data_IF_291567975488
#
_entry.id   IF_291567975488
#
_cell.length_a   1.000
_cell.length_b   1.000
_cell.length_c   1.000
_cell.angle_alpha   90.00
_cell.angle_beta   90.00
_cell.angle_gamma   90.00
#
_symmetry.space_group_name_H-M   'P 1'
#
loop_
_entity.id
_entity.type
_entity.pdbx_description
1 polymer ?
#
# COMPACT_ATOMS: atom_id res chain seq x y z
N UNK A 1 15.83 -1.98 -7.62
CA UNK A 1 14.59 -2.84 -8.20
C UNK A 1 13.51 -2.09 -7.32
N UNK A 2 12.36 -2.41 -8.05
CA UNK A 2 11.14 -1.57 -6.72
C UNK A 2 10.24 -2.85 -6.27
N UNK A 3 9.66 -2.71 -5.11
CA UNK A 3 8.53 -3.93 -4.42
C UNK A 3 6.80 -3.42 -5.47
N UNK A 4 6.59 -4.33 -5.86
CA UNK A 4 5.61 -4.30 -6.87
C UNK A 4 5.39 -3.96 -8.04
N UNK A 5 5.60 -2.02 -8.47
CA UNK A 5 5.33 -1.69 -9.29
C UNK A 5 7.00 -1.63 -9.91
N UNK A 6 6.82 -0.98 -11.34
CA UNK A 6 8.24 -0.15 -11.75
C UNK A 6 7.80 0.43 -12.81
N UNK A 7 9.06 1.20 -13.51
CA UNK A 7 8.74 1.55 -14.72
C UNK A 7 7.99 1.28 -16.02
N UNK A 8 8.08 -0.02 -15.99
CA UNK A 8 7.26 -1.37 -17.29
C UNK A 8 6.01 -1.83 -16.63
N UNK A 9 5.76 -1.28 -15.59
CA UNK A 9 4.34 -1.72 -14.85
C UNK A 9 3.23 -1.13 -15.75
N UNK A 10 2.80 -1.76 -16.38
CA UNK A 10 1.23 -1.50 -17.51
C UNK A 10 0.03 -1.26 -16.69
N UNK A 11 -0.64 -0.05 -16.42
CA UNK A 11 -1.65 -0.12 -16.12
C UNK A 11 -3.06 -0.22 -16.67
N UNK A 12 -4.02 -0.55 -16.38
CA UNK A 12 -5.60 -0.38 -16.82
C UNK A 12 -6.52 0.33 -15.43
N UNK A 13 -7.36 0.87 -15.53
CA UNK A 13 -7.81 2.02 -14.38
C UNK A 13 -9.27 1.38 -14.76
N UNK A 14 -9.74 0.65 -13.52
CA UNK A 14 -11.36 -0.06 -13.28
C UNK A 14 -12.07 1.09 -12.66
N UNK A 15 -13.32 1.13 -13.39
CA UNK A 15 -14.18 2.53 -13.29
C UNK A 15 -13.69 3.69 -13.83
N UNK A 16 -12.69 3.95 -14.68
CA UNK A 16 -11.89 5.28 -14.87
C UNK A 16 -12.72 6.22 -15.39
N UNK A 17 -14.35 6.15 -16.23
CA UNK A 17 -15.17 7.53 -16.18
C UNK A 17 -15.68 8.08 -15.09
N UNK A 18 -15.69 6.94 -13.89
CA UNK A 18 -16.09 7.69 -12.23
C UNK A 18 -15.16 9.05 -12.11
N UNK A 19 -15.86 10.27 -11.32
CA UNK A 19 -15.08 11.65 -11.17
C UNK A 19 -13.70 11.41 -10.20
N UNK A 20 -13.93 10.64 -8.94
CA UNK A 20 -12.71 10.17 -8.39
C UNK A 20 -11.60 9.03 -9.22
N UNK A 21 -11.82 8.55 -10.17
CA UNK A 21 -10.74 7.68 -10.92
C UNK A 21 -10.30 8.73 -11.97
N UNK A 22 -11.26 9.44 -12.73
CA UNK A 22 -10.73 10.10 -13.45
C UNK A 22 -9.83 11.31 -12.66
N UNK A 23 -9.55 11.89 -12.17
CA UNK A 23 -8.95 12.87 -11.14
C UNK A 23 -7.62 11.99 -10.79
N UNK A 24 -7.55 10.79 -10.41
CA UNK A 24 -6.81 10.35 -10.08
C UNK A 24 -5.77 9.35 -11.30
N UNK A 25 -6.59 9.41 -12.54
CA UNK A 25 -5.94 8.70 -13.67
C UNK A 25 -4.94 10.17 -14.71
N UNK A 26 -5.31 11.07 -14.10
CA UNK A 26 -4.77 12.27 -14.46
C UNK A 26 -3.25 12.52 -13.68
N UNK A 27 -3.19 12.72 -12.40
CA UNK A 27 -2.31 12.80 -11.54
C UNK A 27 -1.24 11.19 -11.83
N UNK A 28 -1.65 10.13 -11.97
CA UNK A 28 -1.19 9.15 -12.74
C UNK A 28 -0.27 8.97 -14.11
N UNK A 29 -0.86 9.46 -15.18
CA UNK A 29 -0.55 9.74 -16.18
C UNK A 29 0.75 10.84 -16.25
N UNK A 30 0.31 12.30 -15.21
CA UNK A 30 0.90 13.63 -14.93
C UNK A 30 2.41 12.84 -14.38
N UNK A 31 2.39 11.67 -13.55
CA UNK A 31 3.53 11.45 -12.41
C UNK A 31 4.22 10.65 -13.53
N UNK A 32 3.78 10.35 -14.80
CA UNK A 32 4.22 9.01 -15.50
C UNK A 32 4.40 7.95 -15.75
N UNK A 33 3.24 7.52 -14.52
CA UNK A 33 2.75 5.74 -14.81
C UNK A 33 2.16 5.47 -16.46
N UNK A 34 2.56 4.06 -16.55
CA UNK A 34 1.91 3.87 -17.94
C UNK A 34 0.72 3.01 -17.88
N UNK A 35 -0.83 3.94 -18.09
CA UNK A 35 -1.34 4.09 -17.89
C UNK A 35 -1.85 3.91 -19.10
N UNK A 36 -2.32 2.17 -19.58
CA UNK A 36 -2.85 1.85 -20.98
C UNK A 36 -4.25 1.66 -21.31
N UNK A 37 -4.81 1.65 -20.62
CA UNK A 37 -6.49 1.20 -20.80
C UNK A 37 -7.24 1.94 -19.59
N UNK A 38 -8.12 2.09 -19.57
CA UNK A 38 -9.67 1.86 -19.03
C UNK A 38 -10.82 1.22 -18.74
N UNK A 39 -11.54 0.81 -17.78
CA UNK A 39 -12.32 -0.15 -17.83
C UNK A 39 -13.60 0.28 -17.00
N UNK A 40 -14.66 0.34 -18.27
CA UNK A 40 -16.27 0.37 -17.61
C UNK A 40 -16.94 0.25 -18.51
N UNK A 41 -18.08 -0.81 -17.98
CA UNK A 41 -18.86 -1.57 -18.56
C UNK A 41 -20.07 -0.80 -19.50
N UNK A 42 -19.86 -1.01 -20.96
CA UNK A 42 -20.78 0.14 -21.88
C UNK A 42 -20.26 1.18 -22.57
N UNK A 43 -18.87 1.33 -22.04
CA UNK A 43 -18.14 2.94 -22.15
C UNK A 43 -17.07 1.89 -23.49
N UNK A 44 -16.80 1.18 -23.62
CA UNK A 44 -15.87 0.23 -24.18
C UNK A 44 -16.12 1.15 -25.74
N UNK A 45 -14.69 1.22 -26.56
CA UNK A 45 -14.49 2.75 -27.59
C UNK A 45 -15.14 4.24 -27.41
N UNK A 46 -14.99 4.24 -26.34
CA UNK A 46 -14.54 5.99 -25.80
C UNK A 46 -13.10 5.77 -25.36
N UNK A 47 -13.12 7.45 -24.97
CA UNK A 47 -11.85 7.81 -24.87
C UNK A 47 -12.16 8.56 -23.53
N UNK A 48 -11.01 8.45 -22.49
CA UNK A 48 -10.79 9.47 -21.42
C UNK A 48 -9.06 9.40 -21.16
N UNK A 49 -9.04 10.99 -21.10
CA UNK A 49 -7.70 11.56 -20.72
C UNK A 49 -6.56 10.97 -21.68
N UNK A 50 -6.88 10.27 -23.08
CA UNK A 50 -6.03 10.58 -24.27
C UNK A 50 -6.16 8.26 -23.91
N UNK A 51 -7.04 7.79 -22.87
CA UNK A 51 -6.53 6.32 -22.54
C UNK A 51 -7.86 5.43 -23.25
N UNK A 52 -7.59 4.71 -24.24
CA UNK A 52 -9.08 4.00 -24.56
C UNK A 52 -9.78 3.12 -23.41
N UNK A 53 -11.01 3.10 -23.57
CA UNK A 53 -11.83 2.90 -23.08
C UNK A 53 -12.60 1.05 -23.07
N UNK A 54 -12.43 0.26 -22.61
CA UNK A 54 -12.82 -1.04 -22.78
C UNK A 54 -14.12 -1.74 -21.93
N UNK A 55 -14.93 -2.58 -22.42
CA UNK A 55 -15.98 -2.60 -21.48
C UNK A 55 -15.40 -4.24 -20.72
N UNK A 56 -14.45 -5.07 -20.77
CA UNK A 56 -14.38 -5.49 -19.69
C UNK A 56 -12.70 -5.49 -19.51
N UNK A 57 -12.32 -6.20 -18.95
CA UNK A 57 -10.52 -6.47 -18.06
C UNK A 57 -9.91 -7.03 -18.95
N UNK A 58 -10.60 -8.15 -19.71
CA UNK A 58 -9.97 -9.50 -20.81
C UNK A 58 -9.65 -8.62 -21.87
N UNK A 59 -10.17 -7.54 -22.68
CA UNK A 59 -10.13 -6.70 -23.70
C UNK A 59 -9.52 -5.94 -23.57
N UNK A 60 -8.95 -5.37 -22.46
CA UNK A 60 -7.98 -4.45 -22.15
C UNK A 60 -6.88 -4.87 -22.04
N UNK A 61 -6.50 -6.48 -21.30
CA UNK A 61 -5.17 -7.17 -21.42
C UNK A 61 -4.65 -7.04 -22.07
N UNK A 62 -5.75 -7.84 -23.04
CA UNK A 62 -5.44 -8.63 -24.50
C UNK A 62 -4.92 -7.65 -25.44
N UNK A 63 -5.40 -6.27 -25.68
CA UNK A 63 -5.19 -5.02 -26.59
C UNK A 63 -4.10 -4.28 -26.04
N UNK A 64 -3.73 -4.13 -24.99
CA UNK A 64 -2.64 -3.43 -24.61
C UNK A 64 -1.43 -4.36 -23.68
N UNK A 65 -1.63 -4.95 -23.74
CA UNK A 65 -0.62 -5.89 -22.59
C UNK A 65 -0.56 -5.35 -21.42
N UNK A 66 -1.58 -5.25 -20.76
CA UNK A 66 -1.49 -4.67 -19.01
C UNK A 66 -1.65 -5.83 -18.32
N UNK A 67 -0.27 -5.57 -17.47
CA UNK A 67 -0.25 -6.16 -16.16
C UNK A 67 -0.67 -6.16 -14.83
N UNK A 68 -1.01 -4.78 -14.26
CA UNK A 68 -1.67 -4.14 -13.29
C UNK A 68 -3.10 -3.61 -13.37
N UNK A 69 -4.03 -3.63 -12.25
CA UNK A 69 -5.10 -3.02 -12.09
C UNK A 69 -5.20 -1.91 -11.23
N UNK A 70 -5.53 -0.98 -11.37
CA UNK A 70 -6.34 0.07 -10.19
C UNK A 70 -7.49 -0.26 -10.13
N UNK A 71 -8.67 -0.50 -9.07
CA UNK A 71 -9.68 -0.20 -9.06
C UNK A 71 -10.43 1.06 -8.39
N UNK A 72 -10.98 1.44 -9.33
CA UNK A 72 -12.11 3.04 -8.44
C UNK A 72 -13.65 2.24 -8.33
N UNK A 73 -13.99 1.16 -8.75
CA UNK A 73 -15.73 0.91 -8.60
C UNK A 73 -16.28 1.24 -7.34
N UNK A 74 -17.03 1.55 -7.64
CA UNK A 74 -18.08 1.44 -6.31
C UNK A 74 -18.28 0.01 -5.17
N UNK A 75 -18.04 0.42 -3.82
CA UNK A 75 -18.10 -0.80 -3.09
C UNK A 75 -19.09 -2.26 -3.47
N UNK A 76 -19.85 -2.08 -3.64
CA UNK A 76 -20.82 -2.90 -4.13
C UNK A 76 -21.06 -4.03 -5.70
N UNK A 77 -19.70 -3.39 -6.03
CA UNK A 77 -19.01 -4.11 -7.28
C UNK A 77 -17.41 -4.18 -7.20
N UNK A 78 -16.92 -3.66 -6.61
CA UNK A 78 -15.37 -4.35 -6.38
C UNK A 78 -14.90 -5.43 -5.99
N UNK A 79 -15.69 -6.41 -5.63
CA UNK A 79 -15.42 -7.44 -5.59
C UNK A 79 -15.45 -7.94 -6.77
N UNK A 80 -16.48 -8.16 -7.72
CA UNK A 80 -16.38 -8.40 -8.80
C UNK A 80 -15.26 -8.05 -9.95
N UNK A 81 -15.44 -6.25 -9.67
CA UNK A 81 -13.93 -6.03 -10.66
C UNK A 81 -12.96 -6.48 -10.18
N UNK A 82 -12.33 -7.14 -9.23
CA UNK A 82 -11.28 -7.50 -8.30
C UNK A 82 -11.41 -8.92 -8.48
N UNK A 83 -11.94 -9.89 -9.06
CA UNK A 83 -12.25 -11.09 -9.44
C UNK A 83 -12.05 -11.16 -10.93
N UNK A 84 -12.60 -10.07 -11.88
CA UNK A 84 -12.51 -10.11 -13.10
C UNK A 84 -10.97 -10.01 -13.29
N UNK A 85 -10.20 -9.07 -12.95
CA UNK A 85 -8.52 -8.56 -12.90
C UNK A 85 -7.80 -10.65 -12.82
N UNK A 86 -8.06 -10.56 -11.80
CA UNK A 86 -7.66 -12.05 -11.83
C UNK A 86 -8.00 -12.94 -12.18
N UNK A 87 -9.13 -13.21 -12.92
CA UNK A 87 -9.35 -13.89 -14.14
C UNK A 87 -8.45 -13.50 -15.51
N UNK A 88 -8.40 -12.38 -15.54
CA UNK A 88 -7.39 -11.59 -16.86
C UNK A 88 -6.23 -12.32 -16.44
N UNK A 89 -5.64 -12.76 -15.22
CA UNK A 89 -4.29 -13.28 -15.06
C UNK A 89 -3.38 -11.85 -14.75
N UNK A 90 -4.20 -10.77 -14.60
CA UNK A 90 -3.02 -9.71 -14.26
C UNK A 90 -2.01 -10.36 -12.96
N UNK A 91 -0.61 -9.41 -12.87
CA UNK A 91 0.37 -9.53 -11.77
C UNK A 91 -0.61 -8.69 -10.59
N UNK A 92 -0.83 -7.55 -10.72
CA UNK A 92 -1.13 -6.80 -9.47
C UNK A 92 -2.63 -6.59 -9.55
N UNK A 93 -3.60 -6.07 -8.47
CA UNK A 93 -4.58 -5.80 -8.50
C UNK A 93 -4.31 -4.59 -6.94
N UNK A 94 -4.82 -3.06 -7.59
CA UNK A 94 -4.57 -2.40 -6.36
C UNK A 94 -6.02 -1.63 -5.72
N UNK A 95 -6.66 -2.58 -5.01
CA UNK A 95 -8.01 -1.81 -4.60
C UNK A 95 -8.53 -0.86 -3.84
N UNK A 96 -8.60 0.47 -4.82
CA UNK A 96 -8.44 1.61 -4.01
C UNK A 96 -9.82 2.14 -2.92
N UNK A 97 -10.92 1.15 -3.43
CA UNK A 97 -12.06 1.53 -2.82
C UNK A 97 -12.30 0.82 -1.64
N UNK A 98 -13.20 1.58 -0.38
CA UNK A 98 -12.96 1.42 0.82
C UNK A 98 -14.85 0.79 0.92
N UNK A 99 -15.27 0.41 2.02
CA UNK A 99 -16.55 0.04 2.55
C UNK A 99 -16.92 -1.09 1.58
N UNK A 100 -15.84 -1.86 0.89
CA UNK A 100 -16.72 -3.02 0.28
C UNK A 100 -16.84 -4.14 2.12
N UNK A 101 -18.07 -5.10 1.55
CA UNK A 101 -18.63 -5.79 2.61
C UNK A 101 -17.27 -7.14 3.11
N UNK A 102 -17.28 -6.99 4.10
CA UNK A 102 -16.33 -8.03 4.57
C UNK A 102 -16.45 -9.73 4.34
N UNK A 103 -17.92 -9.57 3.79
CA UNK A 103 -18.56 -10.94 3.08
C UNK A 103 -17.93 -11.61 1.66
N UNK A 104 -17.53 -10.30 0.94
CA UNK A 104 -17.50 -9.95 -0.28
C UNK A 104 -15.95 -10.00 -0.33
N UNK A 105 -14.78 -9.54 0.54
CA UNK A 105 -13.80 -10.05 0.66
C UNK A 105 -13.08 -11.14 1.00
N UNK A 106 -14.05 -11.74 2.00
CA UNK A 106 -13.89 -13.19 2.04
C UNK A 106 -13.60 -14.39 0.70
N UNK A 107 -14.84 -14.02 -0.01
CA UNK A 107 -15.24 -14.77 -1.34
C UNK A 107 -13.82 -14.39 -2.31
N UNK A 108 -13.46 -12.99 -2.59
CA UNK A 108 -12.33 -12.36 -3.08
C UNK A 108 -10.72 -13.27 -2.51
N UNK A 109 -10.62 -13.28 -1.39
CA UNK A 109 -9.31 -13.73 -1.08
C UNK A 109 -9.96 -15.73 -1.08
N UNK A 110 -10.67 -16.36 -0.81
CA UNK A 110 -10.80 -17.34 -1.65
C UNK A 110 -10.86 -17.50 -2.47
N UNK A 111 -11.37 -16.86 -3.46
CA UNK A 111 -11.33 -16.87 -5.48
C UNK A 111 -9.66 -16.78 -5.82
N UNK A 112 -9.00 -16.02 -4.84
CA UNK A 112 -7.94 -15.78 -4.99
C UNK A 112 -6.81 -17.26 -4.78
N UNK A 113 -7.35 -18.05 -3.98
CA UNK A 113 -6.34 -19.48 -3.43
C UNK A 113 -5.96 -19.77 -4.79
N UNK A 114 -4.63 -20.31 -4.83
CA UNK A 114 -3.94 -20.38 -5.57
C UNK A 114 -3.54 -19.88 -7.02
N UNK A 115 -4.03 -18.92 -6.81
CA UNK A 115 -3.89 -17.77 -8.10
C UNK A 115 -2.68 -17.10 -7.89
N UNK A 116 -2.13 -16.61 -9.04
CA UNK A 116 -0.76 -15.99 -9.31
C UNK A 116 -0.79 -14.39 -8.87
N UNK A 117 -1.58 -13.64 -8.79
CA UNK A 117 -2.39 -12.31 -8.89
C UNK A 117 -2.23 -11.63 -7.31
N UNK A 118 -1.62 -10.79 -7.04
CA UNK A 118 -1.44 -10.34 -6.05
C UNK A 118 -2.55 -9.04 -6.11
N UNK A 119 -3.35 -9.08 -5.09
CA UNK A 119 -4.43 -7.78 -4.43
C UNK A 119 -3.73 -6.91 -2.88
N UNK A 120 -3.25 -5.81 -3.34
CA UNK A 120 -3.07 -4.55 -2.72
C UNK A 120 -4.59 -3.71 -2.36
N UNK A 121 -4.78 -3.56 -1.15
CA UNK A 121 -5.64 -3.38 -0.37
C UNK A 121 -7.21 -4.36 0.10
N UNK A 122 -8.31 -4.44 0.08
CA UNK A 122 -8.79 -3.03 0.17
C UNK A 122 -8.74 -1.76 1.01
N UNK A 123 -9.87 -0.58 0.44
CA UNK A 123 -9.39 0.42 1.13
C UNK A 123 -8.06 1.06 1.19
N UNK A 124 -7.11 1.44 0.50
CA UNK A 124 -6.04 1.38 0.88
C UNK A 124 -5.20 2.49 -0.39
N UNK A 125 -4.19 3.74 -0.14
CA UNK A 125 -3.73 4.76 -0.71
C UNK A 125 -2.97 4.43 -2.38
N UNK A 126 -3.36 3.16 -2.59
CA UNK A 126 -2.11 2.50 -3.34
C UNK A 126 -0.37 1.94 -3.27
N UNK A 127 -0.17 2.46 -4.15
CA UNK A 127 1.53 1.75 -4.11
C UNK A 127 2.21 2.62 -4.99
N UNK A 128 4.02 3.52 -4.93
CA UNK A 128 4.45 4.45 -5.21
C UNK A 128 5.68 3.79 -5.58
N UNK A 129 6.83 3.81 -6.24
CA UNK A 129 7.77 3.70 -6.95
C UNK A 129 8.44 4.91 -7.07
N UNK A 130 8.88 5.79 -6.17
CA UNK A 130 9.59 7.43 -6.87
C UNK A 130 10.57 7.09 -8.24
N UNK A 131 9.95 8.72 -8.87
CA UNK A 131 10.77 8.18 -10.65
C UNK A 131 10.18 7.22 -11.04
N UNK A 132 9.38 6.08 -10.97
CA UNK A 132 9.43 5.36 -11.33
C UNK A 132 7.80 5.30 -11.95
N UNK A 133 6.96 4.79 -10.89
CA UNK A 133 5.42 4.35 -11.35
C UNK A 133 4.75 4.60 -9.99
N UNK A 134 3.38 5.41 -10.01
CA UNK A 134 2.78 5.43 -9.43
C UNK A 134 1.60 4.69 -9.49
N UNK A 135 0.96 4.09 -8.74
CA UNK A 135 -0.56 3.52 -9.08
C UNK A 135 -1.46 4.02 -7.94
N UNK A 136 -2.45 4.80 -7.78
CA UNK A 136 -3.20 5.04 -6.20
C UNK A 136 -3.55 6.21 -6.56
N UNK A 137 -4.20 7.00 -5.02
CA UNK A 137 -4.18 8.39 -4.98
C UNK A 137 -2.73 8.84 -3.79
N UNK A 138 -1.35 8.34 -3.93
CA UNK A 138 -0.76 8.85 -3.15
C UNK A 138 -0.04 10.44 -3.57
N UNK A 139 -0.07 11.11 -3.15
CA UNK A 139 0.63 12.51 -3.70
C UNK A 139 2.16 12.29 -3.88
N UNK A 140 2.51 12.26 -5.32
CA UNK A 140 3.69 12.25 -5.81
C UNK A 140 4.63 12.88 -5.47
N UNK A 141 4.30 14.39 -5.51
CA UNK A 141 5.37 15.80 -5.40
C UNK A 141 5.92 15.32 -3.80
N UNK A 142 5.74 14.60 -2.84
CA UNK A 142 6.17 14.49 -1.50
C UNK A 142 6.93 13.17 -1.06
N UNK A 143 6.98 12.34 -2.85
CA UNK A 143 8.05 11.14 -2.60
C UNK A 143 9.09 11.32 -2.95
N UNK A 144 10.41 11.23 -2.54
CA UNK A 144 11.94 10.80 -3.31
C UNK A 144 12.21 9.83 -3.81
N UNK A 145 12.91 9.25 -4.48
CA UNK A 145 13.61 8.25 -4.60
C UNK A 145 14.67 8.33 -3.92
N UNK A 146 15.12 6.79 -3.01
CA UNK A 146 16.05 6.34 -2.26
C UNK A 146 16.34 5.16 -1.49
N UNK A 147 16.18 4.81 -0.29
CA UNK A 147 16.53 3.64 0.33
C UNK A 147 15.49 3.30 1.24
N UNK A 148 14.26 3.76 1.93
CA UNK A 148 13.56 3.50 2.54
C UNK A 148 12.00 3.28 1.96
N UNK A 149 12.05 1.87 2.89
CA UNK A 149 10.48 1.14 2.39
C UNK A 149 9.66 1.36 3.40
N UNK A 150 8.43 2.04 3.00
CA UNK A 150 6.97 2.21 3.70
C UNK A 150 5.87 1.03 3.75
N UNK A 151 5.93 0.53 4.70
CA UNK A 151 4.54 -0.43 4.61
C UNK A 151 3.54 -0.19 5.58
N UNK A 152 2.09 0.74 5.06
CA UNK A 152 0.97 1.01 6.25
C UNK A 152 -0.14 0.53 5.91
N UNK A 153 -1.17 0.66 6.91
CA UNK A 153 -2.55 0.56 6.54
C UNK A 153 -3.12 2.26 6.74
N UNK A 154 -2.56 2.92 7.20
CA UNK A 154 -2.84 4.37 6.84
C UNK A 154 -2.50 4.95 5.93
N UNK A 155 -3.05 5.76 5.01
CA UNK A 155 -3.25 6.58 3.86
C UNK A 155 -2.42 7.76 4.31
N UNK A 156 -3.07 8.58 5.44
CA UNK A 156 -2.65 9.92 6.38
C UNK A 156 -1.14 9.51 6.66
N UNK A 157 -1.11 8.39 8.03
CA UNK A 157 0.12 8.75 8.38
C UNK A 157 1.43 8.34 7.59
N UNK A 158 1.08 7.50 6.34
CA UNK A 158 2.10 7.32 5.20
C UNK A 158 2.74 8.66 4.48
N UNK A 159 1.30 9.53 4.29
CA UNK A 159 2.22 10.75 3.64
C UNK A 159 3.08 11.71 4.90
N UNK A 160 2.61 11.57 6.29
CA UNK A 160 3.55 12.47 7.16
C UNK A 160 4.35 11.76 7.35
N UNK A 161 4.84 10.54 7.24
CA UNK A 161 5.97 9.85 7.25
C UNK A 161 7.17 9.75 6.08
N UNK A 162 6.55 9.71 5.13
CA UNK A 162 7.33 10.13 3.55
C UNK A 162 7.56 11.71 3.74
N UNK A 163 6.63 12.59 4.06
CA UNK A 163 7.35 14.12 3.92
C UNK A 163 8.22 14.68 4.93
N UNK A 164 8.40 13.91 5.83
CA UNK A 164 9.29 14.28 7.19
C UNK A 164 10.67 13.87 6.62
N UNK A 165 10.48 12.10 5.71
CA UNK A 165 12.04 11.82 5.61
C UNK A 165 12.38 12.94 4.36
N UNK A 166 11.80 13.12 3.42
CA UNK A 166 11.90 14.04 2.27
C UNK A 166 12.20 14.96 2.21
N UNK A 167 12.12 16.03 3.33
CA UNK A 167 12.32 16.96 3.60
C UNK A 167 13.49 16.77 4.50
N UNK A 168 13.94 15.82 5.10
CA UNK A 168 15.43 15.31 5.58
C UNK A 168 16.28 15.03 5.07
N UNK A 169 16.06 14.80 3.59
CA UNK A 169 17.10 14.51 2.49
C UNK A 169 16.96 13.10 2.40
N UNK A 170 15.69 11.82 2.90
CA UNK A 170 15.98 10.81 2.66
C UNK A 170 14.51 10.18 1.65
N UNK A 171 15.04 9.79 0.96
CA UNK A 171 13.99 9.27 0.02
C UNK A 171 13.44 7.67 -0.06
N UNK A 172 12.62 7.16 -0.90
CA UNK A 172 11.84 5.82 -0.60
C UNK A 172 12.52 4.77 -1.74
N UNK A 173 12.55 4.08 -1.46
CA UNK A 173 12.40 2.60 -2.24
C UNK A 173 11.12 2.24 -2.55
N UNK A 174 10.08 2.19 -1.97
CA UNK A 174 8.91 1.80 -2.15
C UNK A 174 8.13 2.52 -1.21
N UNK A 175 6.72 3.10 -1.70
CA UNK A 175 5.58 3.17 -0.40
C UNK A 175 4.49 2.82 -0.81
N UNK A 176 4.05 1.30 0.35
CA UNK A 176 3.06 0.65 -0.29
C UNK A 176 1.61 0.79 0.83
N UNK A 177 0.85 0.97 0.56
CA UNK A 177 -0.34 1.43 1.49
C UNK A 177 -1.11 -0.45 1.72
N UNK A 178 -1.10 -1.25 2.61
CA UNK A 178 -1.68 -2.21 2.54
C UNK A 178 -3.43 -1.97 3.03
N UNK A 179 -3.94 -0.69 3.60
CA UNK A 179 -5.30 -0.57 3.61
C UNK A 179 -5.44 -0.93 5.31
N UNK A 180 -6.52 -0.36 5.85
CA UNK A 180 -7.07 -0.69 7.32
C UNK A 180 -8.16 -1.49 7.15
N UNK A 181 -8.53 -2.80 6.07
CA UNK A 181 -10.01 -3.27 6.12
C UNK A 181 -9.71 -4.81 6.77
N UNK A 182 -10.18 -5.37 8.04
CA UNK A 182 -9.82 -6.46 8.40
C UNK A 182 -9.62 -8.24 7.67
N UNK A 183 -10.09 -7.94 6.69
CA UNK A 183 -9.63 -8.77 5.72
C UNK A 183 -9.40 -7.53 3.95
N UNK A 184 -7.69 -7.98 3.82
CA UNK A 184 -7.04 -7.72 3.06
C UNK A 184 -6.12 -8.62 1.64
N UNK A 185 -5.70 -7.96 0.49
CA UNK A 185 -5.12 -8.83 0.02
C UNK A 185 -3.53 -8.86 0.02
N UNK A 186 -2.88 -8.23 0.61
CA UNK A 186 -1.59 -8.50 0.62
C UNK A 186 -1.38 -7.55 2.23
N UNK A 187 -0.60 -7.98 3.41
CA UNK A 187 -0.47 -8.00 4.09
C UNK A 187 1.15 -6.88 4.51
N UNK A 188 1.38 -7.20 6.13
CA UNK A 188 2.74 -6.35 6.56
C UNK A 188 3.72 -7.21 6.06
N UNK A 189 3.31 -8.78 6.50
CA UNK A 189 4.84 -9.72 6.01
C UNK A 189 5.19 -10.00 4.78
N UNK A 190 3.89 -10.07 4.10
CA UNK A 190 3.93 -10.04 2.43
C UNK A 190 4.81 -8.78 1.58
N UNK A 191 4.65 -7.74 2.62
CA UNK A 191 5.38 -6.55 1.89
C UNK A 191 7.05 -6.48 2.54
N UNK A 192 6.72 -6.94 3.74
CA UNK A 192 8.51 -6.73 4.56
C UNK A 192 9.24 -7.76 3.73
N UNK A 193 8.98 -8.91 3.22
CA UNK A 193 9.03 -10.05 2.90
C UNK A 193 9.92 -9.38 1.23
N UNK A 194 9.56 -8.82 0.49
CA UNK A 194 9.51 -7.76 -0.63
C UNK A 194 11.08 -7.46 -0.55
N UNK A 195 10.93 -6.31 0.55
CA UNK A 195 11.54 -5.14 1.13
C UNK A 195 12.98 -5.96 1.66
N UNK A 196 12.96 -6.87 2.17
CA UNK A 196 13.94 -7.82 2.37
C UNK A 196 14.87 -8.37 1.28
N UNK A 197 14.05 -8.43 0.63
CA UNK A 197 14.73 -9.16 -0.88
C UNK A 197 14.86 -8.32 -1.59
N UNK A 198 14.38 -6.88 -1.62
CA UNK A 198 14.62 -5.89 -2.56
C UNK A 198 16.13 -5.48 -2.19
N UNK A 199 17.48 -5.57 -3.23
CA UNK A 199 18.65 -4.37 -3.31
C UNK A 199 18.79 -3.17 -2.86
N UNK A 200 17.78 -2.18 -3.29
CA UNK A 200 17.72 -0.88 -3.03
C UNK A 200 17.07 -0.50 -1.68
N UNK A 201 16.36 -1.43 -0.63
CA UNK A 201 15.85 -1.05 0.20
C UNK A 201 16.22 -1.70 1.55
N UNK A 202 17.07 -0.38 2.47
CA UNK A 202 18.13 -0.71 3.29
C UNK A 202 17.67 -0.67 4.63
N UNK A 203 16.50 0.35 4.65
CA UNK A 203 15.39 0.07 5.76
C UNK A 203 13.88 -0.03 5.55
N UNK A 204 13.15 0.15 6.86
CA UNK A 204 11.62 0.02 6.56
C UNK A 204 11.02 0.98 7.31
N UNK A 205 10.04 1.73 7.09
CA UNK A 205 8.94 2.12 8.44
C UNK A 205 7.96 1.58 7.98
N UNK A 206 7.17 0.79 8.94
CA UNK A 206 5.90 0.11 9.35
C UNK A 206 5.18 1.03 10.31
N UNK A 207 3.95 1.11 9.34
CA UNK A 207 2.74 2.27 10.24
C UNK A 207 1.61 1.15 10.51
N UNK A 208 1.26 0.73 12.01
CA UNK A 208 0.19 0.04 12.12
C UNK A 208 -0.73 1.17 13.04
N UNK A 209 -1.89 0.43 13.38
CA UNK A 209 -2.77 0.37 14.71
C UNK A 209 -3.53 -0.63 15.42
N UNK A 210 -4.27 0.11 16.13
CA UNK A 210 -4.78 -0.39 16.90
C UNK A 210 -6.03 -1.60 16.48
N UNK A 211 -6.44 -2.37 17.18
CA UNK A 211 -7.28 -3.91 16.78
C UNK A 211 -6.37 -4.87 16.07
N UNK A 212 -6.55 -6.18 15.55
CA UNK A 212 -5.74 -7.55 15.55
C UNK A 212 -5.12 -7.75 15.83
N UNK A 213 -3.73 -8.73 15.41
CA UNK A 213 -2.48 -9.04 16.07
C UNK A 213 -1.82 -8.61 14.38
N UNK A 214 -2.29 -8.22 13.34
CA UNK A 214 -1.23 -8.22 12.43
C UNK A 214 0.57 -8.18 12.17
N UNK A 215 0.27 -6.93 13.62
CA UNK A 215 1.62 -6.15 13.57
C UNK A 215 2.47 -6.44 14.90
N UNK A 216 1.81 -7.27 15.86
CA UNK A 216 2.56 -8.56 16.68
C UNK A 216 3.02 -9.79 15.80
N UNK A 217 2.15 -10.28 15.12
CA UNK A 217 2.85 -10.99 14.03
C UNK A 217 4.07 -10.66 12.58
N UNK A 218 4.10 -9.57 12.19
CA UNK A 218 5.18 -8.99 11.75
C UNK A 218 6.21 -8.51 12.63
N UNK A 219 6.10 -8.22 13.61
CA UNK A 219 7.56 -7.87 14.55
C UNK A 219 7.90 -9.54 14.87
N UNK A 220 7.49 -10.18 15.21
CA UNK A 220 7.66 -11.74 15.50
C UNK A 220 8.59 -11.70 14.43
N UNK A 221 7.82 -11.70 13.03
CA UNK A 221 8.52 -12.32 11.59
C UNK A 221 10.05 -11.76 11.45
N UNK A 222 9.50 -10.30 11.92
CA UNK A 222 10.87 -8.92 11.33
C UNK A 222 12.02 -9.65 12.30
N UNK A 223 11.77 -9.92 13.62
CA UNK A 223 13.07 -10.52 14.33
C UNK A 223 13.09 -11.97 14.25
N UNK A 224 12.82 -12.44 13.68
CA UNK A 224 13.77 -14.19 12.82
C UNK A 224 13.73 -14.29 11.40
N UNK A 225 13.83 -13.22 10.84
CA UNK A 225 14.07 -12.80 9.12
C UNK A 225 14.30 -11.70 8.57
N UNK A 226 14.50 -10.37 9.24
CA UNK A 226 15.48 -9.45 8.42
C UNK A 226 16.63 -8.74 9.19
N UNK A 227 17.81 -8.55 8.67
CA UNK A 227 18.66 -7.41 8.92
C UNK A 227 18.63 -6.64 8.61
N UNK A 228 17.46 -6.00 7.81
CA UNK A 228 17.38 -4.24 7.51
C UNK A 228 16.85 -3.83 9.17
N UNK A 229 16.98 -2.73 9.24
CA UNK A 229 16.51 -2.04 10.67
C UNK A 229 15.03 -1.43 10.40
N UNK A 230 13.83 -1.49 11.15
CA UNK A 230 12.61 -1.63 10.86
C UNK A 230 12.50 -0.29 12.07
N UNK A 231 11.87 0.63 11.45
CA UNK A 231 10.67 1.74 12.39
C UNK A 231 9.39 1.71 12.66
N UNK A 232 8.78 1.42 13.61
CA UNK A 232 7.47 1.48 13.97
C UNK A 232 6.70 2.74 13.99
N UNK A 233 5.57 2.83 14.13
CA UNK A 233 4.37 3.47 14.93
C UNK A 233 3.36 2.97 14.58
N UNK A 234 2.43 3.23 16.18
CA UNK A 234 1.07 2.54 15.93
C UNK A 234 -0.29 3.40 16.03
N UNK A 235 -0.82 4.04 14.88
CA UNK A 235 -1.80 4.90 15.49
C UNK A 235 -2.98 4.35 16.37
N UNK A 236 -3.78 5.32 17.05
CA UNK A 236 -4.95 5.46 18.09
C UNK A 236 -4.57 4.74 19.16
N UNK A 237 -3.73 5.21 19.45
CA UNK A 237 -2.94 5.23 21.63
C UNK A 237 -4.02 5.84 22.50
N UNK A 238 -4.77 6.71 22.31
CA UNK A 238 -5.83 7.18 22.99
C UNK A 238 -7.12 7.17 22.55
N UNK A 239 -7.32 5.50 21.78
CA UNK A 239 -8.66 5.22 21.28
C UNK A 239 -9.49 4.83 22.31
N UNK A 240 -10.84 5.43 22.68
CA UNK A 240 -11.75 4.30 23.45
C UNK A 240 -11.60 3.21 23.18
N UNK A 241 -11.69 2.58 24.65
CA UNK A 241 -12.12 0.68 24.22
C UNK A 241 -13.38 0.88 23.59
N UNK A 242 -13.89 -0.49 22.76
CA UNK A 242 -14.71 -0.64 21.64
C UNK A 242 -15.23 0.45 20.85
N UNK A 243 -14.67 1.49 20.61
CA UNK A 243 -14.68 2.25 19.28
C UNK A 243 -14.34 2.07 18.47
N UNK A 244 -14.60 2.48 17.58
CA UNK A 244 -13.53 1.82 16.11
C UNK A 244 -13.28 3.48 15.86
N UNK A 245 -11.85 3.52 15.46
CA UNK A 245 -11.28 4.56 14.42
C UNK A 245 -11.05 4.33 13.17
N UNK A 246 -11.80 5.52 12.44
CA UNK A 246 -11.92 5.59 11.10
C UNK A 246 -11.47 3.77 10.42
N UNK A 247 -10.71 3.54 10.53
CA UNK A 247 -10.84 2.09 9.62
C UNK A 247 -11.81 0.79 10.23
N UNK A 248 -11.98 -0.02 9.27
CA UNK A 248 -12.93 -1.41 10.05
C UNK A 248 -12.40 -2.28 10.95
N UNK A 249 -11.05 -2.42 10.99
CA UNK A 249 -10.32 -2.95 11.62
C UNK A 249 -9.89 -2.64 12.59
N UNK A 250 -9.70 -1.12 12.72
CA UNK A 250 -8.92 -0.35 13.76
C UNK A 250 -10.30 -0.28 15.29
N UNK A 251 -10.20 -1.65 15.82
CA UNK A 251 -11.12 -1.52 17.07
C UNK A 251 -10.52 -2.34 18.54
N UNK A 252 -10.60 -2.04 19.67
CA UNK A 252 -9.79 -2.66 20.46
C UNK A 252 -11.27 -3.90 20.78
N UNK A 253 -10.83 -4.89 20.88
CA UNK A 253 -12.08 -6.24 21.22
C UNK A 253 -11.36 -6.77 21.71
N UNK A 254 -11.92 -7.54 23.19
CA UNK A 254 -11.73 -8.17 24.37
C UNK A 254 -10.72 -8.22 24.77
N UNK A 255 -10.20 -7.01 24.81
CA UNK A 255 -8.80 -6.81 25.31
C UNK A 255 -7.99 -6.99 24.68
N UNK A 256 -7.57 -7.53 23.19
CA UNK A 256 -6.94 -7.52 22.22
C UNK A 256 -6.51 -6.78 21.24
N UNK A 257 -5.23 -6.58 20.84
CA UNK A 257 -4.93 -5.32 20.21
C UNK A 257 -4.84 -3.86 20.29
N UNK A 258 -4.26 -3.83 21.91
CA UNK A 258 -4.34 -2.19 22.13
C UNK A 258 -2.75 -2.40 21.82
N UNK A 259 -2.78 -0.38 21.73
CA UNK A 259 -1.37 -0.08 21.09
C UNK A 259 -0.37 -0.34 22.05
N UNK A 260 -0.64 -0.45 23.14
CA UNK A 260 0.16 -0.65 24.57
C UNK A 260 1.12 -2.14 24.30
N UNK A 261 0.37 -3.27 24.43
CA UNK A 261 0.73 -4.44 23.64
C UNK A 261 1.36 -4.52 22.49
N UNK A 262 0.85 -3.66 21.10
CA UNK A 262 1.59 -3.73 19.97
C UNK A 262 3.33 -3.07 20.45
N UNK A 263 3.21 -2.12 20.62
CA UNK A 263 4.31 -1.06 21.00
C UNK A 263 5.02 -1.98 21.79
N UNK A 264 4.81 -2.87 22.91
CA UNK A 264 5.26 -3.41 23.55
C UNK A 264 6.48 -4.77 22.60
N UNK A 265 5.57 -5.60 21.72
CA UNK A 265 6.02 -6.63 21.23
C UNK A 265 7.05 -6.18 20.37
N UNK A 266 6.69 -4.95 19.41
CA UNK A 266 7.16 -4.44 18.77
C UNK A 266 8.93 -4.43 19.38
N UNK A 267 9.22 -3.28 20.25
CA UNK A 267 10.18 -2.92 21.24
C UNK A 267 10.84 -4.16 21.50
N UNK A 268 10.38 -5.89 22.17
CA UNK A 268 10.65 -6.69 22.60
C UNK A 268 11.63 -7.75 21.11
N UNK A 269 10.74 -6.98 20.23
CA UNK A 269 11.08 -7.70 18.74
C UNK A 269 12.33 -6.81 17.97
N UNK A 270 13.05 -5.74 18.85
CA UNK A 270 14.01 -4.84 18.54
C UNK A 270 14.05 -3.43 17.31
N UNK A 271 12.30 -3.81 17.12
CA UNK A 271 11.69 -2.61 16.43
C UNK A 271 12.01 -1.14 17.02
N UNK A 272 12.62 -0.05 16.64
CA UNK A 272 12.43 1.32 17.24
C UNK A 272 10.75 1.90 17.45
N UNK A 273 10.06 2.00 18.14
CA UNK A 273 8.95 2.51 17.94
C UNK A 273 8.39 4.33 17.91
N UNK A 274 8.43 5.37 16.84
CA UNK A 274 7.86 6.48 17.20
C UNK A 274 6.96 6.99 18.57
N UNK A 275 7.31 7.53 19.17
CA UNK A 275 6.03 7.85 19.91
C UNK A 275 5.01 8.88 19.79
N UNK A 276 4.92 9.53 18.61
CA UNK A 276 4.20 10.05 17.80
C UNK A 276 4.44 10.35 16.25
N UNK A 277 3.12 10.29 15.75
CA UNK A 277 3.58 10.70 14.12
C UNK A 277 3.95 11.72 13.95
N UNK A 278 4.43 12.90 14.63
CA UNK A 278 5.48 13.63 14.12
C UNK A 278 7.03 13.72 14.51
N UNK A 279 7.06 12.26 14.74
CA UNK A 279 8.41 11.92 14.86
C UNK A 279 9.05 10.37 14.30
N UNK A 280 8.37 10.37 13.20
CA UNK A 280 8.30 9.11 12.79
C UNK A 280 10.02 9.02 11.71
N UNK A 281 9.87 10.25 11.51
CA UNK A 281 11.04 10.59 10.44
C UNK A 281 11.96 10.81 11.03
N UNK A 282 12.01 11.62 12.68
CA UNK A 282 13.58 11.23 13.25
C UNK A 282 13.93 10.03 13.54
N UNK A 283 12.82 9.42 14.51
CA UNK A 283 13.13 7.70 15.01
C UNK A 283 13.76 7.11 13.61
N UNK A 284 13.34 6.95 12.71
CA UNK A 284 14.24 6.33 11.60
C UNK A 284 15.72 6.83 11.28
N UNK A 285 15.88 8.58 11.13
CA UNK A 285 16.81 9.23 11.01
C UNK A 285 18.13 8.66 11.82
N UNK A 286 17.25 8.72 13.46
CA UNK A 286 18.10 8.30 14.95
C UNK A 286 18.92 6.45 14.25
N UNK A 287 17.61 5.87 14.01
CA UNK A 287 17.70 4.27 13.72
C UNK A 287 18.80 4.05 12.41
N UNK A 288 18.44 4.65 11.48
CA UNK A 288 19.74 4.61 10.46
C UNK A 288 21.39 5.18 11.32
N UNK A 289 21.41 6.06 11.86
CA UNK A 289 22.72 6.44 12.49
C UNK A 289 23.60 5.10 12.99
N UNK A 290 22.34 4.09 14.11
CA UNK A 290 23.14 3.23 14.99
C UNK A 290 23.49 2.07 14.33
N UNK A 291 22.56 2.18 13.17
CA UNK A 291 23.19 0.98 12.28
C UNK A 291 23.89 1.49 10.80
N UNK A 292 24.76 2.52 11.17
CA UNK A 292 25.51 3.12 10.41
C UNK A 292 25.50 3.05 8.80
N UNK A 293 23.97 3.18 8.52
CA UNK A 293 23.02 3.61 7.47
C UNK A 293 22.91 4.88 6.83
N UNK A 294 23.31 5.52 7.75
CA UNK A 294 22.54 7.24 7.38
C UNK A 294 23.57 7.74 6.17
N UNK A 295 24.52 7.78 5.78
CA UNK A 295 24.77 8.53 4.71
C UNK A 295 24.42 7.60 3.57
N UNK A 296 24.86 6.25 3.37
CA UNK A 296 23.73 5.38 2.71
C UNK A 296 22.57 6.00 2.42
N UNK A 297 21.83 6.17 2.83
CA UNK A 297 20.52 6.48 2.78
C UNK A 297 19.80 7.79 2.43
N UNK A 298 21.45 8.88 2.77
CA UNK A 298 21.09 10.44 2.35
C UNK A 298 20.95 10.40 1.04
N UNK A 299 19.81 10.99 0.57
CA UNK A 299 19.88 11.40 -1.03
C UNK A 299 20.28 12.64 -1.05
N UNK A 300 21.05 13.19 -2.00
CA UNK A 300 21.48 14.45 -2.14
C UNK A 300 20.26 15.53 -2.68
#
# INVERSE_FOLDING_TARGET
MSVFINKDTKVIVQGITGGTALFHTKQMLDYGTQIVGGVTPKKGGTEVEGVPVFNTVDSAVEETGANASVVYVPAPFAADAIMEAVDAELDLVICITEHIPVQDMVKVKRYMEGKKTRLVGPNCPGVITPEECKIGIMPGYIHKKGHIGVVSRSGTLTYEAVHQLSENGFGQSTAVGIGGDPVNGTDFIDTLKAFNEDPDTEAVIMIGEIGGTAEEEAAEWIKANMDKPVVGFIGGATAPPGKRMGHAGAIISGGKGTAEEKIRVMNDCGISVASTPAVIGETMIETLKENNLYDKCKTH
#
